data_IF_051947538057
#
_entry.id   IF_051947538057
#
_cell.length_a   1.000
_cell.length_b   1.000
_cell.length_c   1.000
_cell.angle_alpha   90.00
_cell.angle_beta   90.00
_cell.angle_gamma   90.00
#
_symmetry.space_group_name_H-M   'P 1'
#
loop_
_entity.id
_entity.type
_entity.pdbx_description
1 polymer ?
#
# COMPACT_ATOMS: atom_id res chain seq x y z
N UNK A 1 -18.76 -1.92 -18.72
CA UNK A 1 -18.01 -0.49 -18.55
C UNK A 1 -17.29 0.55 -19.95
N UNK A 2 -17.43 1.23 -19.97
CA UNK A 2 -17.17 2.66 -20.65
C UNK A 2 -15.70 2.72 -21.00
N UNK A 3 -15.29 3.10 -21.93
CA UNK A 3 -13.13 3.40 -22.20
C UNK A 3 -13.21 4.42 -20.60
N UNK A 4 -13.84 5.22 -20.45
CA UNK A 4 -13.36 5.97 -19.17
C UNK A 4 -13.32 5.10 -18.18
N UNK A 5 -13.99 4.40 -17.70
CA UNK A 5 -14.44 3.28 -16.68
C UNK A 5 -13.00 2.41 -16.74
N UNK A 6 -12.82 1.97 -17.78
CA UNK A 6 -11.64 1.34 -17.93
C UNK A 6 -10.38 1.78 -17.68
N UNK A 7 -10.05 2.68 -18.04
CA UNK A 7 -8.62 3.43 -18.08
C UNK A 7 -8.65 3.89 -16.40
N UNK A 8 -9.75 4.03 -15.74
CA UNK A 8 -10.23 4.30 -14.73
C UNK A 8 -9.73 3.78 -13.62
N UNK A 9 -10.10 2.15 -14.05
CA UNK A 9 -9.48 1.09 -13.13
C UNK A 9 -7.81 0.73 -13.53
N UNK A 10 -7.35 1.43 -14.54
CA UNK A 10 -5.53 1.58 -14.89
C UNK A 10 -5.12 2.09 -14.36
N UNK A 11 -5.43 3.26 -13.63
CA UNK A 11 -4.97 4.60 -13.15
C UNK A 11 -4.79 4.14 -11.49
N UNK A 12 -3.74 3.98 -11.05
CA UNK A 12 -3.11 4.48 -9.68
C UNK A 12 -2.81 5.44 -8.94
N UNK A 13 -3.47 6.21 -8.08
CA UNK A 13 -3.08 7.86 -7.55
C UNK A 13 -2.83 8.02 -6.11
N UNK A 14 -1.84 8.49 -5.74
CA UNK A 14 -1.38 9.00 -4.52
C UNK A 14 -2.34 9.27 -3.92
N UNK A 15 -2.63 9.17 -2.30
CA UNK A 15 -3.61 9.44 -1.40
C UNK A 15 -3.75 10.62 -1.54
N UNK A 16 -3.07 12.11 -1.63
CA UNK A 16 -3.05 13.27 -1.44
C UNK A 16 -3.67 13.95 -2.73
N UNK A 17 -4.00 13.26 -3.77
CA UNK A 17 -4.53 13.68 -4.76
C UNK A 17 -6.12 12.81 -5.15
N UNK A 18 -6.22 11.81 -4.18
CA UNK A 18 -7.38 10.73 -3.92
C UNK A 18 -8.72 11.50 -3.61
N UNK A 19 -9.50 12.64 -3.94
CA UNK A 19 -10.30 13.50 -3.58
C UNK A 19 -11.21 13.49 -3.50
N UNK A 20 -12.84 13.01 -3.02
CA UNK A 20 -14.10 12.68 -3.58
C UNK A 20 -14.52 12.62 -4.96
N UNK A 21 -14.40 13.49 -5.46
CA UNK A 21 -14.71 13.96 -6.71
C UNK A 21 -13.84 13.60 -7.58
N UNK A 22 -12.60 13.78 -7.01
CA UNK A 22 -11.33 13.01 -8.65
C UNK A 22 -11.71 11.16 -8.63
N UNK A 23 -11.76 10.59 -7.43
CA UNK A 23 -11.93 9.31 -7.23
C UNK A 23 -13.63 8.85 -8.17
N UNK A 24 -14.76 9.51 -8.11
CA UNK A 24 -16.21 9.03 -8.66
C UNK A 24 -15.71 9.71 -9.82
N UNK A 25 -14.98 11.03 -10.75
CA UNK A 25 -15.33 11.45 -11.89
C UNK A 25 -14.65 10.51 -12.83
N UNK A 26 -13.20 9.99 -12.07
CA UNK A 26 -12.51 9.38 -13.25
C UNK A 26 -12.64 8.17 -12.65
N UNK A 27 -13.17 7.75 -12.38
CA UNK A 27 -13.82 6.00 -11.92
C UNK A 27 -12.25 5.07 -11.03
N UNK A 28 -11.53 6.12 -10.50
CA UNK A 28 -10.02 5.16 -10.24
C UNK A 28 -10.19 3.86 -9.52
N UNK A 29 -9.15 3.15 -10.03
CA UNK A 29 -9.10 1.88 -9.64
C UNK A 29 -8.36 1.22 -8.45
N UNK A 30 -6.91 2.37 -8.10
CA UNK A 30 -6.07 2.16 -6.88
C UNK A 30 -5.88 3.21 -6.19
N UNK A 31 -5.76 3.40 -5.38
CA UNK A 31 -4.63 4.34 -4.10
C UNK A 31 -3.70 3.82 -3.71
N UNK A 32 -2.69 4.69 -3.57
CA UNK A 32 -1.55 4.64 -2.71
C UNK A 32 -1.36 5.21 -1.58
N UNK A 33 -0.66 4.75 -1.17
CA UNK A 33 0.31 6.05 0.13
C UNK A 33 1.80 5.41 -0.18
N UNK A 34 2.68 6.60 -0.29
CA UNK A 34 4.10 6.22 -0.67
C UNK A 34 4.77 6.39 0.43
N UNK A 35 6.62 6.36 0.75
CA UNK A 35 6.89 6.25 1.82
C UNK A 35 6.45 7.51 2.34
N UNK A 36 6.03 7.62 3.54
CA UNK A 36 6.02 8.70 4.70
C UNK A 36 4.74 9.06 4.56
N UNK A 37 3.98 8.64 3.55
CA UNK A 37 2.27 9.59 3.00
C UNK A 37 1.16 8.93 4.29
N UNK A 38 1.09 9.84 5.13
CA UNK A 38 0.31 9.03 6.61
C UNK A 38 -0.59 10.19 6.84
N UNK A 39 -2.08 9.61 7.06
CA UNK A 39 -3.26 10.06 6.92
C UNK A 39 -3.26 11.41 8.63
N UNK A 40 -2.22 11.32 9.07
CA UNK A 40 -1.43 12.06 10.28
C UNK A 40 -0.24 11.42 11.17
N UNK A 41 0.56 12.59 11.34
CA UNK A 41 1.31 12.24 12.10
C UNK A 41 0.78 11.25 13.46
N UNK A 42 1.82 10.18 13.19
CA UNK A 42 1.32 8.79 14.72
C UNK A 42 0.26 8.68 14.26
N UNK A 43 -0.87 8.77 13.20
CA UNK A 43 -2.06 8.31 13.09
C UNK A 43 -1.98 6.39 13.63
N UNK A 44 -2.96 6.34 14.63
CA UNK A 44 -3.88 5.22 14.76
C UNK A 44 -4.46 4.64 13.51
N UNK A 45 -4.19 3.12 13.65
CA UNK A 45 -4.87 2.13 13.07
C UNK A 45 -6.17 2.07 12.58
N UNK A 46 -7.30 2.62 13.47
CA UNK A 46 -8.37 3.01 13.09
C UNK A 46 -8.07 4.32 12.39
N UNK A 47 -7.61 5.40 12.58
CA UNK A 47 -7.27 6.55 11.36
C UNK A 47 -7.14 6.41 9.80
N UNK A 48 -6.57 5.13 9.95
CA UNK A 48 -6.14 4.61 8.70
C UNK A 48 -6.91 4.10 7.89
N UNK A 49 -8.08 3.00 9.17
CA UNK A 49 -8.76 2.53 8.46
C UNK A 49 -10.20 3.38 7.87
N UNK A 50 -10.64 4.51 8.90
CA UNK A 50 -11.38 5.55 8.47
C UNK A 50 -11.14 6.34 7.10
N UNK A 51 -9.75 6.76 6.42
CA UNK A 51 -8.93 6.87 5.70
C UNK A 51 -9.98 6.17 4.29
N UNK A 52 -9.24 4.85 4.11
CA UNK A 52 -9.70 3.79 3.63
C UNK A 52 -11.15 3.85 3.32
N UNK A 53 -11.67 3.77 4.18
CA UNK A 53 -13.07 3.04 4.26
C UNK A 53 -13.59 4.38 3.43
N UNK A 54 -13.40 5.66 4.10
CA UNK A 54 -14.08 6.94 3.15
C UNK A 54 -13.67 7.04 1.47
N UNK A 55 -12.36 6.90 1.22
CA UNK A 55 -12.09 6.73 -0.09
C UNK A 55 -13.05 5.49 -0.97
N UNK A 56 -12.79 4.44 -0.01
CA UNK A 56 -13.77 3.28 -0.82
C UNK A 56 -15.18 3.50 -0.83
N UNK A 57 -15.99 4.52 -0.10
CA UNK A 57 -16.86 4.66 -0.31
C UNK A 57 -17.57 5.48 -1.61
N UNK A 58 -16.36 6.71 -1.84
CA UNK A 58 -15.95 7.41 -3.18
C UNK A 58 -16.75 6.01 -4.44
N UNK A 59 -15.15 5.05 -4.23
CA UNK A 59 -15.39 4.02 -5.46
C UNK A 59 -16.69 3.57 -5.43
N UNK A 60 -17.19 3.28 -4.75
CA UNK A 60 -18.67 2.70 -4.61
C UNK A 60 -19.71 2.77 -4.82
N UNK A 61 -19.80 4.70 -4.80
CA UNK A 61 -21.05 5.54 -5.20
C UNK A 61 -20.73 6.00 -7.07
N UNK A 62 -19.93 5.21 -7.41
CA UNK A 62 -19.71 5.23 -8.86
C UNK A 62 -20.75 4.36 -9.81
N UNK A 63 -21.18 4.33 -10.78
CA UNK A 63 -22.14 3.72 -11.97
C UNK A 63 -22.60 2.35 -11.79
N UNK A 64 -21.08 1.46 -11.46
CA UNK A 64 -20.72 0.59 -11.46
C UNK A 64 -20.46 -0.25 -10.20
N UNK A 65 -19.84 0.69 -9.19
CA UNK A 65 -19.97 0.55 -7.66
C UNK A 65 -18.06 -0.24 -7.47
N UNK A 66 -17.36 -0.28 -8.68
CA UNK A 66 -16.54 -1.17 -8.57
C UNK A 66 -15.24 -0.77 -7.43
N UNK A 67 -15.26 -1.89 -6.74
CA UNK A 67 -13.86 -1.15 -5.19
C UNK A 67 -12.66 -0.77 -5.59
N UNK A 68 -12.46 0.35 -5.26
CA UNK A 68 -10.60 0.54 -5.37
C UNK A 68 -10.19 -0.55 -4.53
N UNK A 69 -9.01 -0.93 -4.99
CA UNK A 69 -7.82 -1.44 -4.13
C UNK A 69 -6.94 -0.56 -3.46
N UNK A 70 -6.23 -0.47 -2.39
CA UNK A 70 -5.55 0.67 -1.59
C UNK A 70 -4.16 -0.07 -1.21
N UNK A 71 -3.20 0.36 -1.95
CA UNK A 71 -1.78 0.28 -1.85
C UNK A 71 -0.31 0.47 -0.75
N UNK A 72 0.45 -0.22 -0.44
CA UNK A 72 1.03 0.88 0.70
C UNK A 72 2.95 -0.30 0.39
N UNK A 73 3.91 0.53 0.64
CA UNK A 73 5.03 -0.02 1.07
C UNK A 73 5.11 -1.06 2.14
N UNK A 74 4.60 -2.10 2.39
CA UNK A 74 5.16 -2.53 3.67
C UNK A 74 6.40 -3.99 3.18
N UNK A 75 7.38 -3.07 3.41
CA UNK A 75 8.54 -3.63 2.79
C UNK A 75 9.28 -4.62 4.14
N UNK A 76 9.19 -4.39 4.94
CA UNK A 76 9.92 -4.88 6.28
C UNK A 76 8.70 -4.62 7.70
N UNK A 77 7.54 -5.56 6.92
CA UNK A 77 6.50 -4.61 7.98
C UNK A 77 5.44 -3.90 7.36
N UNK A 78 4.19 -2.93 8.15
CA UNK A 78 3.53 -2.12 8.00
C UNK A 78 4.41 -1.03 8.47
N UNK A 79 5.65 -0.87 7.30
CA UNK A 79 6.20 0.25 8.13
C UNK A 79 6.65 1.69 8.32
N UNK A 80 5.18 2.10 7.28
CA UNK A 80 4.73 3.48 7.23
C UNK A 80 4.29 3.60 8.70
N UNK A 81 3.63 2.91 9.33
CA UNK A 81 2.21 2.66 10.23
C UNK A 81 3.34 3.11 11.73
N UNK A 82 2.68 3.61 12.53
CA UNK A 82 3.41 4.53 14.07
C UNK A 82 3.21 3.40 14.56
N UNK A 83 4.17 2.80 15.22
CA UNK A 83 3.77 1.25 16.09
C UNK A 83 3.55 0.00 15.44
N UNK A 84 3.70 0.13 13.93
CA UNK A 84 3.49 -1.46 13.36
C UNK A 84 5.04 -2.05 13.82
N UNK A 85 5.35 -3.03 13.92
CA UNK A 85 6.22 -4.38 13.89
C UNK A 85 7.22 -3.73 12.77
N UNK A 86 8.30 -3.89 12.95
CA UNK A 86 9.73 -3.41 12.13
C UNK A 86 10.39 -5.01 12.27
N UNK A 87 10.72 -5.35 11.43
CA UNK A 87 11.11 -6.59 11.00
C UNK A 87 12.63 -6.14 10.41
N UNK A 88 13.52 -7.42 10.45
CA UNK A 88 14.85 -6.73 9.97
C UNK A 88 14.71 -6.91 7.89
N UNK A 89 15.14 -6.18 7.73
CA UNK A 89 15.50 -5.61 6.11
C UNK A 89 15.72 -7.16 5.18
N UNK A 90 15.19 -7.03 4.43
CA UNK A 90 16.10 -8.50 3.35
C UNK A 90 17.20 -9.31 2.91
N UNK A 91 18.23 -8.50 3.10
CA UNK A 91 19.85 -8.87 3.22
C UNK A 91 19.82 -9.80 4.31
N UNK A 92 19.16 -9.36 5.90
CA UNK A 92 19.27 -10.01 7.09
C UNK A 92 18.36 -10.89 7.00
N UNK A 93 17.04 -11.32 6.26
CA UNK A 93 16.30 -12.64 6.07
C UNK A 93 16.97 -13.23 5.38
N UNK A 94 17.34 -13.07 4.06
CA UNK A 94 17.96 -14.54 2.99
C UNK A 94 18.88 -15.80 3.56
N UNK A 95 19.69 -15.34 5.13
CA UNK A 95 19.59 -16.26 5.55
C UNK A 95 18.55 -17.45 6.31
N UNK A 96 17.60 -16.61 6.17
CA UNK A 96 16.38 -17.26 7.71
C UNK A 96 15.22 -17.64 6.62
N UNK A 97 14.48 -18.58 7.34
CA UNK A 97 13.37 -18.90 7.30
C UNK A 97 12.20 -18.78 7.90
N UNK A 98 11.42 -17.57 7.85
CA UNK A 98 10.70 -17.10 8.87
C UNK A 98 9.17 -16.96 8.04
N UNK A 99 8.36 -16.95 8.62
CA UNK A 99 7.10 -16.54 9.01
C UNK A 99 6.60 -15.10 8.38
N UNK A 100 7.23 -14.35 8.25
CA UNK A 100 7.29 -12.52 8.68
C UNK A 100 5.94 -12.03 7.95
N UNK A 101 5.86 -12.50 6.37
CA UNK A 101 4.86 -12.22 5.46
C UNK A 101 3.32 -12.53 6.21
N UNK A 102 2.88 -13.45 6.79
CA UNK A 102 2.08 -13.53 7.78
C UNK A 102 1.51 -12.91 8.73
N UNK A 103 2.32 -12.57 9.41
CA UNK A 103 2.07 -10.66 10.74
C UNK A 103 2.21 -10.07 9.81
N UNK A 104 3.01 -9.62 8.81
CA UNK A 104 2.86 -8.75 8.02
C UNK A 104 1.14 -8.22 6.93
N UNK A 105 0.63 -9.15 6.93
CA UNK A 105 -0.35 -9.28 6.15
C UNK A 105 -1.35 -9.18 7.11
N UNK A 106 -1.16 -9.33 8.86
CA UNK A 106 -2.46 -8.89 9.27
C UNK A 106 -2.23 -7.24 10.02
N UNK A 107 -1.01 -7.25 10.02
CA UNK A 107 -0.96 -5.63 10.28
C UNK A 107 -1.33 -4.83 9.08
N UNK A 108 -1.12 -5.26 8.08
CA UNK A 108 -1.30 -3.80 6.70
C UNK A 108 -3.15 -4.39 6.27
N UNK A 109 -4.07 -5.37 6.88
CA UNK A 109 -5.49 -5.68 7.11
C UNK A 109 -5.87 -5.31 8.31
N UNK A 110 -5.08 -4.94 9.42
CA UNK A 110 -5.30 -3.83 10.49
C UNK A 110 -5.43 -2.60 10.16
N UNK A 111 -5.39 -1.83 9.19
CA UNK A 111 -5.38 -0.43 8.73
C UNK A 111 -6.30 -0.13 7.53
N UNK A 112 -6.96 -1.69 7.17
CA UNK A 112 -7.49 -1.07 5.67
C UNK A 112 -7.17 -1.80 5.02
N UNK A 113 -5.96 -1.47 4.70
CA UNK A 113 -5.26 -1.99 3.47
C UNK A 113 -5.28 -3.31 2.74
N UNK A 114 -5.13 -3.52 1.50
CA UNK A 114 -5.53 -4.49 0.92
C UNK A 114 -4.57 -5.31 0.34
N UNK A 115 -3.65 -4.44 0.09
CA UNK A 115 -2.54 -4.50 -1.24
C UNK A 115 -0.73 -4.20 -0.40
N UNK A 116 0.16 -5.14 -0.32
CA UNK A 116 1.29 -4.34 -0.19
C UNK A 116 2.39 -4.45 -1.36
N UNK A 117 3.07 -3.64 -1.48
CA UNK A 117 4.25 -4.15 -2.61
C UNK A 117 5.32 -4.39 -2.23
N UNK A 118 5.06 -6.24 -1.68
CA UNK A 118 6.05 -6.78 -1.29
C UNK A 118 6.33 -8.13 -1.96
N UNK A 119 7.02 -9.08 -1.90
CA UNK A 119 8.79 -8.47 -1.88
C UNK A 119 8.91 -7.96 -2.84
N UNK A 120 10.33 -7.23 -2.72
CA UNK A 120 11.34 -6.83 -3.33
C UNK A 120 12.37 -8.35 -3.58
N UNK A 121 12.08 -8.64 -4.84
CA UNK A 121 13.04 -9.69 -5.81
C UNK A 121 14.42 -9.43 -6.18
N UNK A 122 14.58 -8.22 -6.02
CA UNK A 122 15.81 -8.33 -6.47
C UNK A 122 17.00 -8.62 -6.04
N UNK A 123 18.09 -8.99 -7.46
CA UNK A 123 18.96 -9.44 -7.17
C UNK A 123 20.27 -8.51 -6.67
N UNK A 124 20.72 -7.94 -5.99
CA UNK A 124 21.89 -7.33 -5.54
C UNK A 124 23.38 -7.54 -6.49
N UNK A 125 23.57 -6.68 -7.47
CA UNK A 125 24.94 -7.76 -7.97
C UNK A 125 25.98 -6.66 -7.65
N UNK A 126 25.82 -4.96 -7.25
CA UNK A 126 26.71 -3.98 -6.61
C UNK A 126 25.89 -3.65 -5.77
N UNK A 127 27.01 -3.57 -4.28
CA UNK A 127 26.69 -3.09 -3.10
C UNK A 127 26.86 -1.31 -3.57
N UNK A 128 27.23 -0.60 -4.32
CA UNK A 128 27.09 0.70 -4.26
C UNK A 128 25.26 0.86 -4.40
N UNK A 129 24.54 0.10 -5.05
CA UNK A 129 23.04 0.61 -5.17
C UNK A 129 22.33 0.67 -4.21
N UNK A 130 22.14 1.67 -3.40
CA UNK A 130 21.26 2.56 -2.51
C UNK A 130 20.43 1.50 -1.64
N UNK A 131 19.52 0.37 -2.62
CA UNK A 131 18.60 -0.58 -2.39
C UNK A 131 18.94 -1.72 -1.91
N UNK A 132 20.35 -2.02 -2.31
CA UNK A 132 21.20 -3.43 -1.91
C UNK A 132 20.53 -4.41 -0.64
N UNK A 133 19.78 -3.33 0.39
CA UNK A 133 19.24 -4.25 1.74
C UNK A 133 17.79 -4.43 1.54
N UNK A 134 17.67 -4.15 0.36
CA UNK A 134 15.60 -4.50 0.36
C UNK A 134 16.15 -6.12 -0.66
N UNK A 135 17.27 -6.46 -1.37
CA UNK A 135 17.90 -7.44 -1.93
C UNK A 135 18.02 -8.68 -0.91
N UNK A 136 17.50 -9.92 -1.11
CA UNK A 136 17.44 -10.75 0.07
C UNK A 136 19.09 -11.41 0.02
N UNK A 137 19.92 -11.27 -1.29
CA UNK A 137 21.21 -11.93 -1.55
C UNK A 137 22.30 -11.15 -2.17
#
# INVERSE_FOLDING_TARGET
>A
MTLEEKIGQMTQIERKDAFPDVMKKYFIGSVLSGGGSVPAPKATAETWVHMVNELQKCALSTRLGIPMIYGIDAVHGNNNVYRATIFPHNVGLGVTRQRIGAATALEVRATGIQYAFSPCIAVCRDPGWGCCYESYS
#
